data_IF_916638438557
#
_entry.id   IF_916638438557
#
_cell.length_a   1.000
_cell.length_b   1.000
_cell.length_c   1.000
_cell.angle_alpha   90.00
_cell.angle_beta   90.00
_cell.angle_gamma   90.00
#
_symmetry.space_group_name_H-M   'P 1'
#
loop_
_entity.id
_entity.type
_entity.pdbx_description
1 polymer ?
#
# COMPACT_ATOMS: atom_id res chain seq x y z
N UNK A 1 -31.19 19.81 -25.67
CA UNK A 1 -30.72 20.73 -26.20
C UNK A 1 -30.27 19.76 -27.75
N UNK A 2 -30.02 20.16 -28.57
CA UNK A 2 -29.47 19.42 -30.10
C UNK A 2 -28.34 20.73 -31.08
N UNK A 3 -27.64 19.58 -31.56
CA UNK A 3 -26.74 20.16 -32.82
C UNK A 3 -27.22 20.74 -34.24
N UNK A 4 -27.18 22.04 -33.71
CA UNK A 4 -28.27 22.86 -35.05
C UNK A 4 -27.30 23.08 -36.42
N UNK A 5 -26.34 23.63 -36.55
CA UNK A 5 -24.86 23.44 -37.68
C UNK A 5 -23.86 22.92 -37.03
N UNK A 6 -22.77 22.40 -38.18
CA UNK A 6 -21.78 21.75 -37.92
C UNK A 6 -20.97 22.56 -38.86
N UNK A 7 -19.70 23.17 -38.89
CA UNK A 7 -18.79 23.59 -40.05
C UNK A 7 -17.82 23.05 -39.46
N UNK A 8 -16.63 22.39 -40.50
CA UNK A 8 -15.44 21.53 -40.46
C UNK A 8 -14.63 22.48 -41.40
N UNK A 9 -13.23 23.08 -41.31
CA UNK A 9 -12.30 23.27 -42.20
C UNK A 9 -11.01 22.35 -41.70
N UNK A 10 -10.24 21.93 -42.97
CA UNK A 10 -8.71 21.24 -43.02
C UNK A 10 -9.27 20.32 -41.52
N UNK A 11 -9.99 19.43 -41.38
CA UNK A 11 -9.67 18.25 -40.29
C UNK A 11 -9.89 17.41 -40.90
N UNK A 12 -8.73 16.15 -40.42
CA UNK A 12 -8.09 14.94 -40.95
C UNK A 12 -8.27 14.85 -42.43
N UNK A 13 -9.36 14.42 -42.83
CA UNK A 13 -9.56 14.10 -44.64
C UNK A 13 -10.39 15.12 -44.85
N UNK A 14 -11.46 16.14 -44.49
CA UNK A 14 -12.40 16.75 -44.43
C UNK A 14 -11.12 18.34 -45.17
N UNK A 15 -11.76 19.29 -46.47
CA UNK A 15 -11.14 20.14 -46.53
C UNK A 15 -12.17 21.36 -45.93
N UNK A 16 -13.41 20.78 -46.30
CA UNK A 16 -14.24 22.07 -46.27
C UNK A 16 -15.69 20.91 -45.93
N UNK A 17 -16.81 21.29 -44.98
CA UNK A 17 -17.95 21.09 -44.94
C UNK A 17 -18.72 21.91 -44.09
N UNK A 18 -20.20 22.56 -44.49
CA UNK A 18 -20.70 22.99 -43.35
C UNK A 18 -22.63 22.23 -43.85
N UNK A 19 -22.65 22.03 -42.75
CA UNK A 19 -24.21 21.50 -42.66
C UNK A 19 -25.22 21.74 -41.53
N UNK A 20 -26.79 22.45 -41.83
CA UNK A 20 -27.53 22.48 -41.04
C UNK A 20 -28.41 21.54 -40.97
N UNK A 21 -28.75 21.01 -39.61
CA UNK A 21 -29.53 19.75 -38.95
C UNK A 21 -30.49 20.01 -38.88
N UNK A 22 -31.84 19.36 -39.37
CA UNK A 22 -32.97 19.62 -39.71
C UNK A 22 -33.36 18.80 -38.48
N UNK A 23 -34.54 18.46 -37.97
CA UNK A 23 -35.28 17.89 -36.60
C UNK A 23 -34.86 16.82 -36.58
N UNK A 24 -34.61 15.95 -37.78
CA UNK A 24 -33.99 14.44 -37.93
C UNK A 24 -33.45 13.85 -36.30
N UNK A 25 -33.56 12.49 -36.26
CA UNK A 25 -32.80 11.89 -35.14
C UNK A 25 -31.82 11.47 -35.27
N UNK A 26 -31.74 10.80 -36.43
CA UNK A 26 -30.93 10.24 -36.87
C UNK A 26 -29.99 11.14 -38.18
N UNK A 27 -29.06 11.16 -38.43
CA UNK A 27 -27.72 11.84 -39.05
C UNK A 27 -26.87 10.98 -40.02
N UNK A 28 -26.92 10.64 -40.66
CA UNK A 28 -26.35 9.92 -41.85
C UNK A 28 -25.38 10.52 -42.71
N UNK A 29 -24.13 10.32 -42.26
CA UNK A 29 -22.70 10.61 -43.59
C UNK A 29 -22.90 9.38 -44.23
N UNK A 30 -23.07 9.54 -45.04
CA UNK A 30 -23.11 8.29 -46.45
C UNK A 30 -21.62 8.83 -47.47
N UNK A 31 -21.31 7.51 -47.78
CA UNK A 31 -20.02 8.03 -49.03
C UNK A 31 -19.72 6.62 -49.41
N UNK A 32 -18.70 6.36 -50.34
CA UNK A 32 -17.75 4.74 -50.23
C UNK A 32 -16.68 5.26 -49.31
N UNK A 33 -15.76 4.13 -49.37
CA UNK A 33 -14.79 4.30 -48.20
C UNK A 33 -13.60 5.18 -48.65
N UNK A 34 -13.06 5.82 -47.68
CA UNK A 34 -11.89 6.92 -47.77
C UNK A 34 -12.59 8.30 -47.76
N UNK A 35 -13.56 8.56 -48.09
CA UNK A 35 -14.55 9.99 -48.44
C UNK A 35 -14.09 11.03 -46.73
N UNK A 36 -14.24 10.32 -45.80
CA UNK A 36 -13.84 11.11 -44.47
C UNK A 36 -15.17 10.83 -44.07
N UNK A 37 -16.22 9.79 -44.16
CA UNK A 37 -16.91 9.68 -43.03
C UNK A 37 -16.65 9.86 -41.81
N UNK A 38 -15.87 8.87 -41.03
CA UNK A 38 -15.30 8.73 -40.01
C UNK A 38 -14.86 10.51 -39.21
N UNK A 39 -14.45 11.14 -40.38
CA UNK A 39 -13.69 12.28 -39.97
C UNK A 39 -14.68 13.15 -39.45
N UNK A 40 -16.32 13.20 -39.75
CA UNK A 40 -17.21 14.12 -39.51
C UNK A 40 -17.64 13.75 -37.76
N UNK A 41 -17.95 12.13 -37.64
CA UNK A 41 -17.81 11.83 -36.46
C UNK A 41 -17.02 12.38 -35.53
N UNK A 42 -15.53 11.87 -35.85
CA UNK A 42 -14.20 12.40 -35.05
C UNK A 42 -14.22 13.72 -34.76
N UNK A 43 -14.85 14.93 -35.78
CA UNK A 43 -14.89 16.40 -35.67
C UNK A 43 -16.39 16.59 -34.25
N UNK A 44 -16.99 15.95 -34.24
CA UNK A 44 -17.90 16.32 -32.99
C UNK A 44 -17.73 16.26 -32.31
N UNK A 45 -16.99 14.27 -31.76
CA UNK A 45 -16.35 13.85 -30.98
C UNK A 45 -15.44 14.92 -30.57
N UNK A 46 -14.35 15.19 -31.20
CA UNK A 46 -13.55 16.33 -30.89
C UNK A 46 -13.65 17.83 -30.45
N UNK A 47 -14.67 18.75 -31.19
CA UNK A 47 -15.14 19.42 -30.59
C UNK A 47 -15.51 19.60 -28.76
N UNK A 48 -16.52 18.45 -28.93
CA UNK A 48 -17.13 18.03 -27.48
C UNK A 48 -16.55 17.54 -26.34
N UNK A 49 -15.77 16.48 -26.64
CA UNK A 49 -15.77 15.52 -25.49
C UNK A 49 -13.94 15.76 -25.56
N UNK A 50 -13.29 17.00 -25.81
CA UNK A 50 -12.37 17.48 -25.70
C UNK A 50 -11.10 16.38 -26.03
N UNK A 51 -10.02 16.65 -25.13
CA UNK A 51 -8.43 15.60 -25.12
C UNK A 51 -8.50 14.56 -25.61
N UNK A 52 -9.34 13.70 -25.10
CA UNK A 52 -9.65 12.47 -24.69
C UNK A 52 -10.01 11.70 -26.32
N UNK A 53 -10.76 12.93 -26.93
CA UNK A 53 -11.44 12.62 -28.27
C UNK A 53 -10.61 13.27 -29.45
N UNK A 54 -9.80 13.96 -28.99
CA UNK A 54 -8.75 14.74 -29.89
C UNK A 54 -8.32 13.43 -30.87
N UNK A 55 -7.69 13.48 -32.22
CA UNK A 55 -7.11 12.92 -32.69
C UNK A 55 -5.43 12.90 -32.67
N UNK A 56 -4.84 12.31 -32.84
CA UNK A 56 -3.51 12.48 -32.93
C UNK A 56 -2.96 13.51 -33.81
N UNK A 57 -3.06 13.32 -35.26
CA UNK A 57 -2.96 14.19 -36.00
C UNK A 57 -4.58 14.97 -36.70
N UNK A 58 -5.34 15.85 -35.63
CA UNK A 58 -6.18 16.77 -36.28
C UNK A 58 -5.98 16.84 -37.39
N UNK A 59 -4.98 18.06 -37.84
CA UNK A 59 -4.63 18.74 -38.96
C UNK A 59 -4.53 18.17 -39.91
N UNK A 60 -5.88 18.71 -41.53
CA UNK A 60 -5.25 17.46 -42.66
C UNK A 60 -4.24 18.25 -43.00
N UNK A 61 -3.60 17.02 -44.09
CA UNK A 61 -2.19 16.97 -44.67
C UNK A 61 -2.07 18.08 -45.53
N UNK A 62 -0.72 19.12 -45.44
CA UNK A 62 -1.00 19.91 -45.97
C UNK A 62 -1.69 21.58 -45.56
N UNK A 63 -2.44 21.47 -44.53
CA UNK A 63 -2.83 22.35 -44.04
C UNK A 63 -2.09 22.95 -42.81
N UNK A 64 -2.31 24.68 -42.33
CA UNK A 64 -1.91 25.04 -41.43
C UNK A 64 -2.19 25.13 -39.80
N UNK A 65 -3.69 24.65 -40.02
CA UNK A 65 -4.84 25.00 -39.19
C UNK A 65 -5.80 23.65 -39.49
N UNK A 66 -6.70 23.63 -38.59
CA UNK A 66 -8.05 23.37 -39.11
C UNK A 66 -8.88 23.99 -37.57
N UNK A 67 -10.51 23.97 -38.34
CA UNK A 67 -11.11 24.71 -37.09
C UNK A 67 -12.89 23.74 -37.22
N UNK A 68 -13.45 23.82 -36.16
CA UNK A 68 -14.26 23.05 -36.18
C UNK A 68 -15.83 23.93 -35.47
N UNK A 69 -16.72 24.19 -36.19
CA UNK A 69 -17.79 25.08 -35.44
C UNK A 69 -18.85 24.41 -35.15
N UNK A 70 -19.44 24.32 -33.90
CA UNK A 70 -21.02 23.32 -33.55
C UNK A 70 -21.82 24.26 -32.85
N UNK A 71 -22.73 24.73 -33.66
CA UNK A 71 -24.00 25.49 -33.30
C UNK A 71 -25.00 24.88 -32.62
N UNK A 72 -25.46 24.66 -31.30
CA UNK A 72 -26.49 24.17 -30.36
C UNK A 72 -27.87 25.10 -30.16
N UNK A 73 -28.71 24.44 -30.07
CA UNK A 73 -29.72 25.72 -29.33
C UNK A 73 -29.40 26.39 -28.24
N UNK A 74 -28.12 26.39 -28.05
CA UNK A 74 -28.08 27.20 -26.29
C UNK A 74 -26.47 27.71 -26.46
N UNK A 75 -25.61 27.46 -27.66
CA UNK A 75 -24.48 27.52 -27.35
C UNK A 75 -23.43 27.07 -28.54
N UNK A 76 -23.02 28.18 -28.90
CA UNK A 76 -21.49 28.09 -29.65
C UNK A 76 -20.07 27.95 -29.44
N UNK A 77 -19.50 26.50 -29.74
CA UNK A 77 -18.88 26.20 -29.91
C UNK A 77 -17.12 26.02 -30.81
N UNK A 78 -16.62 26.45 -30.63
CA UNK A 78 -15.04 26.88 -31.79
C UNK A 78 -14.47 26.11 -31.11
N UNK A 79 -13.40 24.95 -31.97
CA UNK A 79 -12.50 24.49 -31.41
C UNK A 79 -11.49 24.71 -32.86
N UNK A 80 -9.93 24.93 -32.60
CA UNK A 80 -8.99 25.88 -33.39
C UNK A 80 -7.72 24.59 -33.16
N UNK A 81 -7.51 24.22 -33.95
CA UNK A 81 -6.38 23.41 -33.89
C UNK A 81 -4.95 23.92 -34.82
N UNK A 82 -3.83 24.40 -33.95
CA UNK A 82 -2.35 24.70 -35.00
C UNK A 82 -1.49 23.86 -34.16
N UNK A 83 -0.27 24.09 -34.56
CA UNK A 83 0.96 23.48 -34.46
C UNK A 83 1.08 23.62 -33.07
N UNK A 84 0.92 24.37 -32.59
CA UNK A 84 1.34 24.92 -31.06
C UNK A 84 0.25 24.35 -30.16
N UNK A 85 -1.14 24.19 -30.96
CA UNK A 85 -1.80 22.88 -29.78
C UNK A 85 -3.40 23.46 -30.58
N UNK A 86 -4.35 23.19 -29.70
CA UNK A 86 -5.81 23.39 -29.95
C UNK A 86 -6.26 24.62 -28.91
N UNK A 87 -7.22 25.05 -28.75
CA UNK A 87 -7.72 25.70 -28.41
C UNK A 87 -9.44 25.78 -28.49
N UNK A 88 -10.08 25.79 -27.37
CA UNK A 88 -12.09 25.75 -26.97
C UNK A 88 -12.12 27.00 -26.46
N UNK A 89 -13.49 27.89 -27.58
CA UNK A 89 -14.02 28.98 -26.98
C UNK A 89 -15.09 28.53 -27.18
N UNK A 90 -16.10 28.54 -26.25
CA UNK A 90 -17.77 28.63 -26.13
C UNK A 90 -18.49 29.42 -25.93
N UNK A 91 -19.57 29.83 -26.56
CA UNK A 91 -20.69 31.23 -26.13
C UNK A 91 -22.03 30.66 -25.91
N UNK A 92 -22.45 31.43 -25.27
CA UNK A 92 -24.23 31.30 -25.37
C UNK A 92 -24.47 31.14 -27.16
N UNK A 93 -25.50 31.29 -27.75
CA UNK A 93 -25.81 31.31 -28.49
C UNK A 93 -26.71 32.13 -28.81
N UNK A 94 -26.68 33.52 -28.01
CA UNK A 94 -26.85 34.52 -28.24
C UNK A 94 -26.23 35.79 -28.58
N UNK A 95 -27.00 36.86 -29.84
CA UNK A 95 -26.00 37.76 -29.85
C UNK A 95 -25.20 38.66 -28.66
N UNK A 96 -23.92 38.77 -28.73
CA UNK A 96 -22.88 39.46 -28.10
C UNK A 96 -22.57 38.80 -26.89
N UNK A 97 -22.77 37.46 -26.51
CA UNK A 97 -22.20 37.18 -25.16
C UNK A 97 -21.19 36.78 -25.61
N UNK A 98 -20.47 36.55 -23.72
CA UNK A 98 -19.32 36.69 -23.87
C UNK A 98 -18.80 35.24 -23.23
N UNK A 99 -17.69 35.12 -23.47
CA UNK A 99 -17.00 33.73 -23.66
C UNK A 99 -17.36 33.01 -22.13
N UNK A 100 -16.90 31.71 -22.13
CA UNK A 100 -17.45 30.85 -21.05
C UNK A 100 -16.07 30.63 -20.36
N UNK A 101 -15.75 31.22 -19.07
CA UNK A 101 -14.53 31.05 -18.46
C UNK A 101 -14.02 29.70 -18.51
N UNK A 102 -14.44 28.40 -18.52
CA UNK A 102 -14.58 26.86 -18.18
C UNK A 102 -14.67 25.73 -19.32
N UNK A 103 -14.42 26.12 -21.09
CA UNK A 103 -15.63 25.75 -21.70
C UNK A 103 -16.07 24.56 -21.62
N UNK A 104 -14.59 23.41 -21.47
CA UNK A 104 -14.76 22.08 -21.57
C UNK A 104 -15.47 21.54 -20.43
N UNK A 105 -15.21 22.10 -19.20
CA UNK A 105 -16.11 21.68 -18.10
C UNK A 105 -17.39 22.11 -17.85
N UNK A 106 -18.30 22.97 -18.86
CA UNK A 106 -19.51 23.16 -18.94
C UNK A 106 -20.02 22.08 -20.49
N UNK A 107 -19.17 21.61 -21.38
CA UNK A 107 -18.95 20.59 -21.98
C UNK A 107 -19.41 19.15 -21.90
N UNK A 108 -18.38 18.91 -20.70
CA UNK A 108 -18.24 18.17 -20.03
C UNK A 108 -19.67 17.46 -18.85
N UNK A 109 -20.24 18.60 -18.47
CA UNK A 109 -21.59 18.15 -18.11
C UNK A 109 -22.79 18.11 -18.77
N UNK A 110 -22.54 18.78 -20.16
CA UNK A 110 -23.89 18.56 -21.15
C UNK A 110 -23.71 17.37 -21.65
N UNK A 111 -22.72 16.44 -22.20
CA UNK A 111 -22.36 15.36 -22.44
C UNK A 111 -22.11 14.03 -22.05
N UNK A 112 -21.81 14.44 -20.72
CA UNK A 112 -21.53 12.86 -19.65
C UNK A 112 -20.54 12.40 -20.05
N UNK A 113 -20.48 11.10 -20.23
CA UNK A 113 -19.23 10.41 -20.03
C UNK A 113 -18.74 10.08 -21.96
N UNK A 114 -19.22 9.65 -22.89
CA UNK A 114 -18.51 9.49 -23.82
C UNK A 114 -19.86 9.53 -25.12
N UNK A 115 -19.09 10.35 -25.87
CA UNK A 115 -19.97 10.31 -27.20
C UNK A 115 -19.99 9.27 -28.13
N UNK A 116 -19.17 8.35 -28.13
CA UNK A 116 -19.07 7.28 -29.25
C UNK A 116 -19.70 6.00 -27.99
N UNK A 117 -21.03 5.64 -28.18
CA UNK A 117 -21.64 4.49 -27.92
C UNK A 117 -20.98 3.36 -27.35
N UNK A 118 -19.95 2.99 -28.66
CA UNK A 118 -19.28 1.62 -28.84
C UNK A 118 -17.97 1.93 -27.65
N UNK A 119 -17.33 2.54 -26.92
CA UNK A 119 -16.88 2.76 -25.36
C UNK A 119 -17.94 1.72 -24.42
N UNK A 120 -18.77 2.07 -24.53
CA UNK A 120 -19.10 1.22 -23.28
C UNK A 120 -19.13 -0.46 -24.15
N UNK A 121 -19.14 -1.20 -25.15
CA UNK A 121 -18.60 -2.20 -25.25
C UNK A 121 -17.22 -2.91 -25.12
N UNK A 122 -16.19 -1.91 -24.96
CA UNK A 122 -14.72 -1.58 -25.08
C UNK A 122 -14.48 -1.57 -23.85
N UNK A 123 -15.40 -0.89 -22.71
CA UNK A 123 -14.84 -0.45 -21.20
C UNK A 123 -14.54 -2.37 -20.94
N UNK A 124 -13.52 -2.43 -19.96
CA UNK A 124 -12.97 -3.02 -19.11
C UNK A 124 -14.38 -3.17 -17.83
N UNK A 125 -14.50 -4.48 -17.48
CA UNK A 125 -15.66 -4.92 -16.61
C UNK A 125 -15.69 -3.73 -15.64
N UNK A 126 -14.93 -3.47 -14.71
CA UNK A 126 -15.26 -2.71 -13.62
C UNK A 126 -15.89 -1.03 -13.70
N UNK A 127 -14.89 -0.21 -14.83
CA UNK A 127 -15.67 0.70 -15.73
C UNK A 127 -17.36 0.50 -16.11
N UNK A 128 -17.60 -0.64 -16.84
CA UNK A 128 -18.64 -0.81 -17.35
C UNK A 128 -19.49 -1.26 -15.93
N UNK A 129 -19.43 -2.04 -15.03
CA UNK A 129 -20.28 -1.87 -13.71
C UNK A 129 -20.42 -0.50 -13.44
N UNK A 130 -19.40 0.96 -13.36
CA UNK A 130 -19.70 1.63 -12.67
C UNK A 130 -20.61 2.55 -13.90
N UNK A 131 -20.49 2.53 -15.31
CA UNK A 131 -21.52 3.31 -16.14
C UNK A 131 -22.87 2.51 -15.79
N UNK A 132 -23.22 1.41 -15.75
CA UNK A 132 -24.21 0.66 -15.18
C UNK A 132 -24.85 0.98 -13.85
N UNK A 133 -24.00 0.98 -12.78
CA UNK A 133 -24.52 2.01 -11.66
C UNK A 133 -25.37 3.15 -11.75
N UNK A 134 -24.30 4.13 -12.74
CA UNK A 134 -25.13 5.33 -13.18
C UNK A 134 -26.75 5.54 -13.87
N UNK A 135 -26.49 4.73 -15.05
CA UNK A 135 -27.82 4.33 -15.36
C UNK A 135 -28.56 3.46 -14.67
N UNK A 136 -28.33 2.90 -13.22
CA UNK A 136 -29.41 2.56 -12.12
C UNK A 136 -29.97 3.45 -11.27
N UNK A 137 -29.11 5.16 -11.50
CA UNK A 137 -29.33 6.05 -10.26
C UNK A 137 -28.74 5.11 -9.23
N UNK A 138 -27.78 3.99 -9.15
CA UNK A 138 -27.25 3.46 -7.83
C UNK A 138 -26.19 4.61 -7.36
N UNK A 139 -25.79 5.33 -6.03
CA UNK A 139 -24.60 5.61 -5.40
C UNK A 139 -24.21 4.90 -4.53
N UNK A 140 -22.96 4.43 -5.12
CA UNK A 140 -22.22 3.49 -4.23
C UNK A 140 -21.16 4.34 -3.39
N UNK A 141 -21.01 5.79 -3.83
CA UNK A 141 -19.75 7.00 -3.25
C UNK A 141 -19.50 6.34 -2.04
N UNK A 142 -20.36 6.21 -0.75
CA UNK A 142 -20.31 5.89 0.94
C UNK A 142 -19.63 4.63 1.21
N UNK A 143 -20.07 3.48 0.26
CA UNK A 143 -19.48 2.08 0.44
C UNK A 143 -18.09 1.66 -0.55
N UNK A 144 -18.00 2.97 -1.48
CA UNK A 144 -16.41 3.33 -2.02
C UNK A 144 -15.83 3.48 -0.91
N UNK A 145 -15.86 5.01 -0.11
CA UNK A 145 -15.23 5.28 0.57
C UNK A 145 -14.93 4.47 1.87
N UNK A 146 -15.91 3.52 2.62
CA UNK A 146 -15.63 2.54 3.36
C UNK A 146 -14.21 1.62 3.20
N UNK A 147 -14.26 0.98 1.47
CA UNK A 147 -13.97 0.01 1.19
C UNK A 147 -12.69 0.47 1.34
N UNK A 148 -12.16 1.56 0.40
CA UNK A 148 -10.72 2.39 0.73
C UNK A 148 -10.46 2.42 1.99
N UNK A 149 -10.96 3.26 3.02
CA UNK A 149 -11.13 3.26 3.82
C UNK A 149 -10.21 1.95 5.01
N UNK A 150 -11.43 0.53 4.85
CA UNK A 150 -10.66 -0.28 4.69
C UNK A 150 -9.25 -1.17 4.34
N UNK A 151 -9.65 -1.13 2.83
CA UNK A 151 -8.31 -1.66 2.11
C UNK A 151 -7.04 -0.93 2.76
N UNK A 152 -6.62 0.53 3.07
CA UNK A 152 -6.03 1.17 3.63
C UNK A 152 -5.03 0.76 4.82
N UNK A 153 -6.15 0.21 5.87
CA UNK A 153 -5.98 -0.66 7.30
C UNK A 153 -5.54 -1.60 7.21
N UNK A 154 -6.19 -2.75 6.11
CA UNK A 154 -5.70 -3.74 5.70
C UNK A 154 -4.67 -4.14 4.98
N UNK A 155 -3.91 -3.06 4.58
CA UNK A 155 -2.47 -2.68 3.54
C UNK A 155 -1.39 -2.87 5.29
N UNK A 156 -1.76 -1.86 5.99
CA UNK A 156 -0.92 -1.36 7.15
C UNK A 156 -1.17 -2.51 8.05
N UNK A 157 -2.11 -3.38 8.45
CA UNK A 157 -2.03 -4.66 9.25
C UNK A 157 -1.13 -5.50 8.35
N UNK A 158 -1.21 -6.08 7.08
CA UNK A 158 -0.66 -6.88 6.57
C UNK A 158 0.95 -6.57 6.48
N UNK A 159 1.38 -4.98 6.16
CA UNK A 159 2.99 -4.69 6.62
C UNK A 159 3.34 -5.49 7.81
N UNK A 160 2.47 -5.19 8.51
CA UNK A 160 3.05 -4.50 10.12
C UNK A 160 3.21 -6.83 10.76
N UNK A 161 1.87 -7.20 10.14
CA UNK A 161 2.28 -9.05 10.54
C UNK A 161 3.48 -9.33 9.76
N UNK A 162 4.07 -8.84 8.44
CA UNK A 162 5.15 -9.74 7.81
C UNK A 162 6.62 -9.02 8.87
N UNK A 163 6.14 -8.00 9.22
CA UNK A 163 7.47 -7.33 9.78
C UNK A 163 7.95 -8.41 11.10
N UNK A 164 6.10 -8.48 11.89
CA UNK A 164 5.92 -9.26 13.00
C UNK A 164 6.82 -10.89 12.62
N UNK A 165 6.10 -11.40 11.60
CA UNK A 165 6.63 -12.70 11.01
C UNK A 165 8.27 -12.49 11.06
N UNK A 166 9.13 -11.63 10.40
CA UNK A 166 10.08 -11.66 10.31
C UNK A 166 11.06 -11.47 11.50
N UNK A 167 10.92 -10.76 12.61
CA UNK A 167 11.02 -10.92 13.59
C UNK A 167 11.23 -11.75 14.17
N UNK A 168 9.69 -12.81 14.51
CA UNK A 168 9.69 -14.32 14.95
C UNK A 168 10.65 -15.28 14.08
N UNK A 169 10.54 -14.86 12.87
CA UNK A 169 12.10 -15.73 12.20
C UNK A 169 13.65 -15.82 12.74
N UNK A 170 13.52 -14.26 13.15
CA UNK A 170 15.08 -13.90 13.23
C UNK A 170 15.15 -14.61 14.65
N UNK A 171 14.35 -14.88 15.53
CA UNK A 171 14.76 -15.50 16.99
C UNK A 171 15.08 -16.98 16.85
N UNK A 172 16.06 -17.48 17.34
CA UNK A 172 16.57 -18.56 17.63
C UNK A 172 15.68 -19.36 17.96
N UNK A 173 15.88 -20.65 17.61
CA UNK A 173 14.56 -21.76 17.95
C UNK A 173 15.03 -22.25 19.02
N UNK A 174 13.66 -22.17 20.14
CA UNK A 174 13.53 -22.22 21.59
C UNK A 174 14.44 -23.25 21.90
N UNK A 175 15.50 -23.98 22.78
CA UNK A 175 16.45 -25.02 23.34
C UNK A 175 14.94 -25.92 24.29
N UNK A 176 15.43 -26.94 24.35
CA UNK A 176 14.65 -27.76 25.18
C UNK A 176 14.69 -27.42 26.90
N UNK A 177 13.61 -27.09 26.99
CA UNK A 177 13.40 -27.24 28.75
C UNK A 177 14.23 -28.03 29.59
N UNK A 178 15.25 -27.89 30.43
CA UNK A 178 15.71 -29.11 31.25
C UNK A 178 15.25 -28.15 32.47
N UNK A 179 14.50 -29.08 33.12
CA UNK A 179 14.39 -29.08 34.59
C UNK A 179 15.66 -28.98 35.66
N UNK A 180 15.31 -28.08 36.35
CA UNK A 180 16.38 -27.91 37.41
C UNK A 180 16.62 -26.44 37.71
N UNK A 181 17.11 -26.77 39.33
CA UNK A 181 17.02 -25.61 40.40
C UNK A 181 16.57 -24.66 40.08
N UNK A 182 16.13 -23.98 41.41
CA UNK A 182 15.23 -22.74 41.23
C UNK A 182 16.02 -21.63 41.85
N UNK A 183 17.33 -21.37 41.88
CA UNK A 183 18.30 -20.61 42.19
C UNK A 183 18.42 -19.19 41.38
N UNK A 184 18.40 -18.66 41.65
CA UNK A 184 18.20 -17.14 41.03
C UNK A 184 19.22 -16.66 40.79
N UNK A 185 20.23 -16.30 38.80
CA UNK A 185 21.12 -15.08 39.15
C UNK A 185 21.90 -13.97 40.22
N UNK A 186 20.84 -13.27 41.36
CA UNK A 186 21.09 -12.73 42.14
C UNK A 186 21.73 -13.54 43.80
N UNK A 187 20.42 -14.96 43.82
CA UNK A 187 21.36 -15.26 44.66
C UNK A 187 22.50 -15.79 44.99
N UNK A 188 23.09 -16.18 43.36
CA UNK A 188 24.31 -17.08 43.29
C UNK A 188 25.44 -16.00 43.53
N UNK A 189 25.35 -14.45 42.61
CA UNK A 189 26.02 -13.57 42.97
C UNK A 189 26.45 -13.18 44.53
N UNK A 190 25.36 -13.47 45.56
CA UNK A 190 25.25 -12.71 46.80
C UNK A 190 26.37 -13.64 47.42
N UNK A 191 26.09 -15.36 46.91
CA UNK A 191 26.94 -16.00 47.31
C UNK A 191 28.26 -16.65 47.16
N UNK A 192 29.18 -15.83 45.60
CA UNK A 192 30.16 -15.76 45.58
C UNK A 192 31.34 -14.31 46.88
N UNK A 193 30.34 -13.57 46.28
CA UNK A 193 30.73 -12.39 47.31
C UNK A 193 31.21 -12.95 48.55
N UNK A 194 30.37 -13.65 49.02
CA UNK A 194 30.35 -13.99 50.76
C UNK A 194 31.16 -15.14 50.79
N UNK A 195 31.66 -15.84 49.94
CA UNK A 195 32.93 -16.69 49.92
C UNK A 195 34.45 -16.44 49.33
N UNK A 196 34.38 -15.02 48.83
CA UNK A 196 35.33 -14.29 48.14
C UNK A 196 36.09 -13.57 49.32
N UNK A 197 35.10 -13.01 49.96
CA UNK A 197 35.48 -12.12 51.53
C UNK A 197 36.06 -13.50 52.61
N UNK A 198 34.95 -14.45 52.56
CA UNK A 198 35.72 -15.92 53.85
C UNK A 198 37.29 -16.49 53.34
N UNK A 199 37.27 -16.45 52.13
CA UNK A 199 38.85 -16.85 51.21
C UNK A 199 40.09 -15.72 51.60
N UNK A 200 39.39 -14.62 51.97
CA UNK A 200 40.34 -13.45 51.83
C UNK A 200 40.86 -13.32 53.91
N UNK A 201 39.96 -13.46 54.56
CA UNK A 201 40.06 -13.23 55.65
C UNK A 201 41.09 -14.56 56.08
N UNK A 202 40.56 -15.29 55.45
CA UNK A 202 41.42 -16.71 56.02
C UNK A 202 43.04 -16.63 55.10
N UNK A 203 42.96 -16.28 54.18
CA UNK A 203 44.26 -15.78 53.80
C UNK A 203 45.43 -14.89 54.64
N UNK A 204 44.79 -13.85 55.41
CA UNK A 204 45.26 -12.77 56.14
C UNK A 204 45.40 -13.54 57.96
N UNK A 205 44.62 -14.71 58.13
CA UNK A 205 45.23 -15.19 58.86
C UNK A 205 46.51 -16.38 59.14
N UNK A 206 46.33 -16.66 58.01
CA UNK A 206 47.65 -17.71 57.70
C UNK A 206 49.05 -16.73 57.45
N UNK A 207 48.75 -15.86 57.17
CA UNK A 207 49.91 -14.86 56.90
C UNK A 207 50.24 -14.66 57.99
N UNK A 208 49.70 -14.42 58.64
CA UNK A 208 49.90 -14.02 60.13
C UNK A 208 50.56 -14.85 61.38
N UNK A 209 49.65 -16.51 61.13
CA UNK A 209 50.13 -17.35 61.75
C UNK A 209 51.56 -17.25 61.00
N UNK A 210 52.24 -17.43 60.08
CA UNK A 210 53.43 -17.70 59.45
C UNK A 210 54.64 -16.47 60.43
N UNK A 211 54.20 -15.15 59.85
CA UNK A 211 55.11 -14.46 60.62
C UNK A 211 55.48 -14.73 62.46
N UNK A 212 54.14 -15.19 62.91
CA UNK A 212 54.55 -15.53 64.41
C UNK A 212 55.07 -16.61 64.61
N UNK A 213 55.29 -17.58 63.70
CA UNK A 213 56.33 -18.40 63.58
C UNK A 213 57.62 -18.51 63.26
N UNK A 214 57.74 -17.33 62.43
CA UNK A 214 59.44 -17.52 61.82
C UNK A 214 60.26 -16.26 62.83
N UNK A 215 59.01 -15.48 62.99
CA UNK A 215 59.52 -14.53 64.56
C UNK A 215 59.85 -15.21 66.01
N UNK A 216 59.05 -16.59 66.57
CA UNK A 216 59.47 -17.37 67.21
C UNK A 216 61.20 -17.96 66.93
N UNK A 217 60.84 -18.56 65.76
CA UNK A 217 62.60 -19.57 65.07
C UNK A 217 63.40 -18.34 65.48
N UNK A 218 63.85 -17.02 65.16
CA UNK A 218 64.35 -15.89 64.85
C UNK A 218 64.66 -15.71 66.23
N UNK A 219 63.89 -15.60 67.29
CA UNK A 219 64.09 -15.52 68.64
C UNK A 219 64.93 -16.39 69.92
N UNK A 220 64.24 -17.88 69.33
CA UNK A 220 65.01 -19.28 69.78
C UNK A 220 66.35 -19.33 69.02
N UNK A 221 66.81 -18.91 67.77
CA UNK A 221 68.24 -18.97 67.08
C UNK A 221 69.48 -18.31 67.67
N UNK A 222 69.00 -16.62 67.55
CA UNK A 222 69.32 -15.95 68.10
C UNK A 222 70.08 -15.50 69.38
N UNK A 223 69.24 -15.70 70.77
CA UNK A 223 69.76 -15.43 71.96
C UNK A 223 70.88 -16.65 72.76
N UNK A 224 70.60 -18.09 71.64
CA UNK A 224 71.20 -18.97 72.64
C UNK A 224 72.58 -18.98 72.14
N UNK A 225 72.95 -18.92 70.99
CA UNK A 225 74.37 -18.89 70.52
C UNK A 225 75.29 -17.74 70.96
N UNK A 226 74.79 -16.77 71.07
CA UNK A 226 75.66 -15.39 71.64
C UNK A 226 75.95 -15.39 73.13
N UNK A 227 75.30 -15.85 73.89
CA UNK A 227 75.64 -16.33 75.21
C UNK A 227 76.26 -17.18 75.68
N UNK A 228 76.48 -18.21 74.94
CA UNK A 228 77.33 -19.59 75.00
C UNK A 228 79.10 -18.84 74.91
N UNK A 229 78.86 -17.84 74.47
CA UNK A 229 80.74 -17.31 73.67
C UNK A 229 81.02 -16.15 75.08
N UNK A 230 79.88 -15.48 75.27
CA UNK A 230 79.53 -14.69 76.54
C UNK A 230 80.00 -15.17 77.85
N UNK A 231 79.98 -15.94 78.02
CA UNK A 231 79.75 -17.18 79.71
C UNK A 231 80.89 -17.07 79.78
N UNK A 232 82.22 -17.48 79.11
CA UNK A 232 83.70 -17.76 79.37
C UNK A 232 84.37 -16.19 79.61
N UNK A 233 83.44 -15.04 79.38
CA UNK A 233 84.01 -13.87 80.22
C UNK A 233 83.69 -13.09 80.51
N UNK A 234 82.46 -13.24 81.40
CA UNK A 234 81.62 -11.77 82.15
C UNK A 234 81.36 -12.65 83.72
N UNK A 235 82.31 -13.08 84.43
CA UNK A 235 82.30 -13.58 85.84
C UNK A 235 82.38 -12.30 86.83
N UNK A 236 81.49 -11.01 86.35
CA UNK A 236 81.64 -9.42 87.25
C UNK A 236 80.46 -9.21 87.15
N UNK A 237 79.43 -9.44 86.04
CA UNK A 237 78.13 -8.67 85.30
C UNK A 237 76.52 -9.79 85.50
N UNK A 238 76.55 -10.58 86.96
CA UNK A 238 75.80 -11.96 86.51
C UNK A 238 74.02 -11.03 86.67
N UNK A 239 74.21 -10.07 86.92
CA UNK A 239 72.50 -9.35 87.44
C UNK A 239 71.99 -9.07 86.36
N UNK A 240 72.24 -8.06 85.48
CA UNK A 240 71.69 -6.95 84.56
C UNK A 240 71.45 -8.71 83.28
N UNK A 241 71.89 -10.00 82.83
CA UNK A 241 71.58 -10.37 81.68
C UNK A 241 70.70 -11.22 82.33
N UNK A 242 70.34 -11.50 83.69
CA UNK A 242 68.97 -12.59 84.22
C UNK A 242 67.91 -11.84 83.39
N UNK A 243 67.80 -10.78 84.10
CA UNK A 243 66.51 -9.66 83.66
C UNK A 243 66.29 -9.65 82.04
N UNK A 244 66.95 -9.54 81.12
CA UNK A 244 66.92 -9.56 79.84
C UNK A 244 66.35 -10.73 78.93
N UNK A 245 66.97 -11.78 79.77
CA UNK A 245 67.26 -13.16 79.87
C UNK A 245 65.18 -14.22 80.15
N UNK A 246 65.03 -13.54 81.58
CA UNK A 246 63.19 -13.26 81.48
C UNK A 246 62.73 -12.68 80.66
N UNK A 247 62.79 -11.36 80.35
CA UNK A 247 62.00 -10.66 79.59
C UNK A 247 61.97 -11.55 78.45
N UNK A 248 62.82 -12.12 77.68
CA UNK A 248 62.93 -12.88 76.00
C UNK A 248 62.11 -14.05 76.29
N UNK A 249 61.98 -14.61 77.63
CA UNK A 249 61.11 -15.91 77.87
C UNK A 249 60.00 -15.63 77.88
N UNK A 250 59.63 -15.08 78.60
CA UNK A 250 57.96 -14.39 78.93
C UNK A 250 57.32 -14.12 77.16
N UNK A 251 58.22 -13.82 76.29
CA UNK A 251 57.31 -13.03 75.13
C UNK A 251 57.72 -14.33 74.51
N UNK A 252 58.88 -15.01 74.52
CA UNK A 252 58.51 -16.34 73.43
C UNK A 252 57.49 -17.20 73.67
N UNK A 253 57.34 -17.41 75.11
CA UNK A 253 55.91 -18.19 75.49
C UNK A 253 54.22 -17.74 75.03
N UNK A 254 54.34 -15.72 75.46
CA UNK A 254 53.17 -15.64 75.05
C UNK A 254 52.64 -15.65 73.48
N UNK A 255 53.94 -15.62 72.67
CA UNK A 255 53.96 -15.60 71.41
C UNK A 255 53.77 -17.45 70.47
N UNK A 256 54.06 -18.41 71.39
CA UNK A 256 54.23 -19.56 71.01
C UNK A 256 52.75 -20.00 71.67
N UNK A 257 52.06 -19.46 72.89
CA UNK A 257 50.61 -19.43 73.25
C UNK A 257 49.66 -19.16 71.96
N UNK A 258 49.57 -17.50 71.79
CA UNK A 258 49.25 -16.86 70.56
C UNK A 258 49.40 -17.79 68.98
N UNK A 259 50.41 -18.64 69.29
CA UNK A 259 51.04 -19.56 67.76
C UNK A 259 49.89 -20.47 67.71
N UNK A 260 49.97 -21.29 68.83
CA UNK A 260 49.02 -22.74 69.37
C UNK A 260 47.88 -21.86 68.80
N UNK A 261 46.89 -20.95 69.47
CA UNK A 261 45.26 -20.92 69.09
C UNK A 261 45.28 -20.41 67.84
N UNK A 262 46.15 -19.80 67.67
CA UNK A 262 45.76 -18.99 65.82
C UNK A 262 46.29 -20.42 64.52
N UNK A 263 47.05 -21.44 65.19
CA UNK A 263 47.48 -22.25 64.48
C UNK A 263 46.43 -23.49 64.54
N UNK A 264 45.35 -23.30 65.57
CA UNK A 264 43.86 -24.25 65.73
C UNK A 264 42.66 -24.10 64.75
N UNK A 265 42.96 -22.33 64.73
CA UNK A 265 41.72 -21.37 64.11
C UNK A 265 42.11 -21.62 62.61
N UNK A 266 43.44 -21.68 61.92
CA UNK A 266 43.87 -21.98 60.70
C UNK A 266 43.49 -22.84 60.49
N UNK A 267 43.64 -24.12 61.02
CA UNK A 267 43.64 -25.62 60.82
C UNK A 267 42.15 -26.21 60.88
N UNK A 268 41.11 -25.54 61.54
CA UNK A 268 39.71 -25.11 61.05
C UNK A 268 39.31 -24.78 60.30
N UNK A 269 40.19 -23.71 59.67
CA UNK A 269 39.70 -23.20 58.40
C UNK A 269 39.52 -23.90 56.65
N UNK A 270 38.38 -24.13 55.96
CA UNK A 270 38.05 -25.16 54.67
C UNK A 270 37.68 -23.56 54.17
N UNK A 271 38.78 -23.69 52.85
CA UNK A 271 38.57 -22.52 51.52
C UNK A 271 37.27 -23.34 51.04
N UNK A 272 36.30 -22.32 50.45
CA UNK A 272 35.24 -22.76 49.82
C UNK A 272 35.71 -22.72 48.58
N UNK A 273 34.99 -23.45 47.64
CA UNK A 273 35.65 -23.69 46.53
C UNK A 273 34.35 -22.59 45.68
N UNK A 274 34.61 -22.20 44.85
CA UNK A 274 33.38 -21.00 43.98
C UNK A 274 33.42 -20.81 42.61
N UNK A 275 34.20 -22.19 42.11
CA UNK A 275 34.24 -22.41 40.94
C UNK A 275 32.52 -23.37 40.50
N UNK A 276 32.34 -24.03 41.38
CA UNK A 276 30.99 -24.50 41.13
C UNK A 276 29.83 -23.35 41.10
N UNK A 277 30.13 -22.59 42.02
CA UNK A 277 28.95 -21.30 41.79
C UNK A 277 28.90 -20.22 41.02
N UNK A 278 30.14 -20.18 40.31
CA UNK A 278 30.30 -19.74 39.17
C UNK A 278 29.68 -20.65 38.13
N UNK A 279 30.41 -21.49 37.77
CA UNK A 279 29.61 -22.67 36.47
C UNK A 279 27.94 -22.82 36.85
N UNK A 280 27.25 -22.57 38.21
CA UNK A 280 25.79 -22.04 38.19
C UNK A 280 25.60 -20.90 37.99
N UNK A 281 25.98 -19.91 37.82
CA UNK A 281 25.91 -18.32 37.73
C UNK A 281 25.76 -18.29 35.98
N UNK A 282 26.54 -19.09 35.52
CA UNK A 282 26.94 -18.86 33.89
C UNK A 282 25.69 -19.74 33.47
N UNK A 283 25.16 -20.70 34.41
CA UNK A 283 23.98 -21.53 33.46
C UNK A 283 22.68 -21.17 33.81
N UNK A 284 22.79 -20.30 35.06
CA UNK A 284 21.26 -19.52 35.54
C UNK A 284 21.13 -18.12 34.30
N UNK A 285 22.67 -17.91 34.07
CA UNK A 285 22.78 -16.46 33.10
C UNK A 285 22.10 -16.93 31.73
N UNK A 286 22.27 -17.78 30.96
CA UNK A 286 22.00 -19.23 29.96
C UNK A 286 20.45 -19.16 29.82
N UNK A 287 20.01 -19.58 30.83
CA UNK A 287 18.60 -19.73 30.93
C UNK A 287 17.64 -18.54 31.33
N UNK A 288 18.21 -17.76 32.04
CA UNK A 288 17.71 -15.97 31.79
C UNK A 288 17.30 -15.75 30.76
N UNK A 289 18.59 -15.40 30.00
CA UNK A 289 18.71 -15.26 28.51
C UNK A 289 17.55 -15.94 27.28
N UNK A 290 17.53 -17.33 27.48
CA UNK A 290 16.41 -17.97 26.81
C UNK A 290 15.20 -17.65 27.64
N UNK A 291 14.65 -17.43 28.44
CA UNK A 291 13.35 -17.28 29.15
C UNK A 291 12.93 -15.96 28.49
N UNK A 292 13.56 -14.77 28.51
CA UNK A 292 13.46 -13.82 27.87
C UNK A 292 13.16 -13.49 26.62
N UNK A 293 13.93 -14.45 25.68
CA UNK A 293 13.62 -14.95 24.19
C UNK A 293 12.48 -15.38 24.27
N UNK A 294 12.06 -16.44 24.84
CA UNK A 294 10.76 -17.24 25.08
C UNK A 294 9.54 -16.45 24.96
N UNK A 295 9.93 -15.47 25.75
CA UNK A 295 8.63 -14.33 26.25
C UNK A 295 8.68 -13.26 25.39
N UNK A 296 9.41 -13.07 24.57
CA UNK A 296 9.48 -12.03 23.53
C UNK A 296 9.09 -12.93 21.78
N UNK A 297 9.18 -14.43 22.26
CA UNK A 297 8.82 -14.50 20.71
C UNK A 297 6.97 -15.04 21.40
N UNK A 298 6.71 -15.67 22.02
CA UNK A 298 5.40 -15.12 22.72
C UNK A 298 4.51 -13.96 22.33
N UNK A 299 5.16 -13.09 22.94
CA UNK A 299 4.36 -11.75 22.61
C UNK A 299 4.69 -11.14 21.55
N UNK A 300 5.03 -11.77 20.27
CA UNK A 300 5.36 -11.42 18.75
C UNK A 300 4.16 -12.12 17.67
N UNK A 301 4.10 -13.67 18.28
CA UNK A 301 3.24 -14.77 18.11
C UNK A 301 1.69 -13.78 18.39
N UNK A 302 1.67 -13.32 19.16
CA UNK A 302 0.32 -12.72 19.73
C UNK A 302 -0.03 -11.47 18.96
N UNK A 303 1.11 -10.50 19.00
CA UNK A 303 0.83 -9.58 18.08
C UNK A 303 0.80 -9.97 16.01
N UNK A 304 1.40 -11.15 15.75
CA UNK A 304 0.98 -11.13 14.69
C UNK A 304 -0.24 -11.64 14.77
N UNK A 305 -0.79 -12.89 15.22
CA UNK A 305 -1.95 -13.41 14.93
C UNK A 305 -3.24 -12.20 15.39
N UNK A 306 -2.75 -11.45 16.33
CA UNK A 306 -3.72 -10.01 16.24
C UNK A 306 -4.07 -9.55 14.66
N UNK A 307 -2.58 -8.91 14.27
CA UNK A 307 -2.80 -8.47 12.82
C UNK A 307 -2.94 -9.22 11.55
N UNK A 308 -3.36 -10.57 11.60
CA UNK A 308 -3.52 -11.85 11.14
C UNK A 308 -5.52 -11.62 10.89
N UNK A 309 -5.72 -11.54 12.65
CA UNK A 309 -7.55 -11.63 12.61
C UNK A 309 -7.61 -10.44 11.57
N UNK A 310 -7.27 -8.89 12.67
CA UNK A 310 -7.42 -7.88 12.04
C UNK A 310 -7.39 -7.86 9.78
N UNK A 311 -6.59 -8.53 9.71
CA UNK A 311 -5.96 -8.89 8.23
C UNK A 311 -7.60 -9.35 7.52
N UNK A 312 -8.12 -10.33 8.17
CA UNK A 312 -8.56 -11.19 7.82
C UNK A 312 -10.46 -10.97 7.77
N UNK A 313 -10.68 -10.02 8.90
CA UNK A 313 -11.98 -9.05 9.34
C UNK A 313 -11.98 -8.00 8.13
N UNK A 314 -11.26 -7.08 7.84
CA UNK A 314 -10.98 -6.32 7.39
C UNK A 314 -11.44 -6.72 5.67
N UNK A 315 -10.48 -8.07 5.22
CA UNK A 315 -10.60 -8.74 3.92
C UNK A 315 -12.67 -9.03 3.58
N UNK A 316 -13.17 -9.71 4.65
CA UNK A 316 -14.20 -9.99 4.87
C UNK A 316 -15.20 -8.96 4.79
N UNK A 317 -14.71 -7.65 5.44
CA UNK A 317 -15.51 -6.43 5.01
C UNK A 317 -15.66 -6.12 4.01
N UNK A 318 -14.54 -5.64 3.59
CA UNK A 318 -14.38 -5.70 1.85
C UNK A 318 -15.24 -6.48 0.94
N UNK A 319 -15.18 -7.71 0.82
CA UNK A 319 -15.59 -8.75 0.29
C UNK A 319 -17.11 -8.76 0.41
N UNK A 320 -17.55 -8.03 1.37
CA UNK A 320 -19.13 -8.01 1.54
C UNK A 320 -19.65 -6.62 0.87
N UNK A 321 -18.91 -5.54 1.13
CA UNK A 321 -19.07 -4.37 0.07
C UNK A 321 -19.78 -4.55 -1.16
N UNK A 322 -18.19 -4.97 -1.59
CA UNK A 322 -18.49 -5.93 -2.98
C UNK A 322 -19.79 -6.80 -3.55
N UNK A 323 -20.29 -7.55 -2.46
CA UNK A 323 -21.23 -8.53 -2.90
C UNK A 323 -22.42 -7.06 -2.41
N UNK A 324 -22.82 -6.32 -1.82
CA UNK A 324 -23.78 -5.53 -1.55
C UNK A 324 -24.06 -4.86 -3.46
N UNK A 325 -22.29 -4.36 -3.80
CA UNK A 325 -22.52 -3.59 -4.89
C UNK A 325 -23.57 -4.71 -6.24
N UNK A 326 -22.95 -5.94 -6.13
CA UNK A 326 -22.86 -6.71 -7.14
C UNK A 326 -24.41 -7.16 -6.93
N UNK A 327 -25.25 -7.57 -6.05
CA UNK A 327 -26.48 -7.63 -5.83
C UNK A 327 -27.24 -6.26 -6.25
N UNK A 328 -26.62 -5.11 -5.75
CA UNK A 328 -27.78 -3.92 -6.24
C UNK A 328 -27.61 -3.51 -7.79
N UNK A 329 -26.36 -4.03 -8.19
CA UNK A 329 -26.52 -3.83 -9.71
C UNK A 329 -27.44 -5.03 -10.55
N UNK A 330 -27.51 -6.49 -10.07
CA UNK A 330 -28.04 -7.10 -10.41
C UNK A 330 -29.41 -7.04 -10.61
N UNK A 331 -30.35 -6.23 -9.15
CA UNK A 331 -31.50 -6.17 -8.47
C UNK A 331 -31.98 -4.70 -9.48
N UNK A 332 -31.05 -4.01 -9.76
CA UNK A 332 -31.41 -2.70 -10.81
C UNK A 332 -32.45 -2.89 -11.83
N UNK A 333 -33.04 -1.83 -12.11
CA UNK A 333 -33.74 -1.63 -12.86
C UNK A 333 -33.04 -0.31 -14.41
N UNK A 334 -32.39 -1.15 -15.46
CA UNK A 334 -31.98 -0.20 -16.31
C UNK A 334 -32.98 0.27 -17.32
N UNK A 335 -33.00 1.44 -17.53
CA UNK A 335 -33.49 2.49 -18.64
C UNK A 335 -33.73 2.00 -19.54
N UNK A 336 -32.82 0.40 -19.96
CA UNK A 336 -32.49 0.00 -21.59
C UNK A 336 -33.44 -1.32 -21.14
N UNK A 337 -34.53 -1.66 -22.37
CA UNK A 337 -34.96 -2.98 -22.91
C UNK A 337 -34.24 -4.41 -22.79
N UNK A 338 -34.47 -5.27 -21.91
CA UNK A 338 -33.61 -6.38 -22.33
C UNK A 338 -32.04 -6.66 -21.15
N UNK A 339 -31.68 -4.90 -21.09
CA UNK A 339 -30.30 -5.18 -20.39
C UNK A 339 -30.38 -5.46 -18.98
N UNK A 340 -29.70 -6.73 -18.73
CA UNK A 340 -29.64 -6.73 -17.05
C UNK A 340 -28.03 -7.16 -16.94
N UNK A 341 -27.39 -7.06 -16.11
CA UNK A 341 -26.51 -7.63 -15.15
C UNK A 341 -26.60 -8.88 -14.28
N UNK A 342 -26.21 -9.99 -14.25
CA UNK A 342 -26.54 -11.22 -13.61
C UNK A 342 -25.06 -11.81 -12.72
N UNK A 343 -25.00 -12.31 -12.26
CA UNK A 343 -23.78 -13.32 -11.63
C UNK A 343 -22.05 -12.40 -12.21
N UNK A 344 -22.16 -10.62 -12.30
CA UNK A 344 -21.09 -10.12 -12.24
C UNK A 344 -20.90 -9.84 -14.43
N UNK A 345 -22.18 -10.64 -14.45
CA UNK A 345 -21.80 -10.73 -16.36
C UNK A 345 -23.38 -9.79 -16.86
N UNK A 346 -22.88 -9.17 -17.86
CA UNK A 346 -23.53 -8.32 -18.49
C UNK A 346 -24.62 -8.93 -19.73
N UNK A 347 -26.25 -9.32 -20.28
CA UNK A 347 -26.97 -9.95 -20.59
C UNK A 347 -27.64 -8.86 -21.40
N UNK A 348 -28.32 -8.88 -22.67
CA UNK A 348 -29.00 -8.77 -23.36
C UNK A 348 -30.36 -9.28 -23.91
N UNK A 349 -30.97 -8.64 -23.72
CA UNK A 349 -32.12 -10.04 -24.06
C UNK A 349 -31.73 -11.63 -23.70
N UNK A 350 -31.43 -11.58 -22.74
CA UNK A 350 -30.86 -12.88 -22.26
C UNK A 350 -29.83 -13.58 -22.67
N UNK A 351 -29.21 -13.08 -23.46
CA UNK A 351 -27.87 -13.35 -23.66
C UNK A 351 -26.85 -12.49 -23.61
N UNK A 352 -25.35 -13.58 -23.34
CA UNK A 352 -24.30 -13.07 -22.26
C UNK A 352 -24.12 -11.41 -23.66
N UNK A 353 -23.42 -10.34 -23.06
CA UNK A 353 -23.01 -9.16 -23.60
C UNK A 353 -21.98 -9.81 -25.05
N UNK A 354 -21.10 -10.45 -24.94
CA UNK A 354 -20.10 -10.94 -25.36
C UNK A 354 -20.62 -11.99 -26.87
N UNK A 355 -21.71 -12.36 -26.14
CA UNK A 355 -22.55 -13.66 -27.57
C UNK A 355 -23.59 -12.57 -28.46
N UNK A 356 -23.69 -11.51 -28.03
CA UNK A 356 -24.77 -11.36 -28.46
C UNK A 356 -23.80 -10.72 -30.21
N UNK A 357 -24.78 -10.08 -31.19
CA UNK A 357 -24.02 -10.21 -32.15
C UNK A 357 -23.90 -8.89 -32.44
N UNK A 358 -23.04 -8.25 -33.51
CA UNK A 358 -22.53 -6.85 -33.31
C UNK A 358 -23.67 -5.64 -33.79
N UNK A 359 -24.52 -5.93 -34.35
CA UNK A 359 -25.52 -4.70 -34.93
C UNK A 359 -26.37 -4.38 -33.87
N UNK A 360 -26.89 -5.67 -32.58
CA UNK A 360 -27.86 -5.20 -31.11
C UNK A 360 -26.69 -4.49 -30.79
N UNK A 361 -25.02 -5.06 -30.29
CA UNK A 361 -24.35 -4.68 -29.31
C UNK A 361 -24.51 -2.74 -29.77
N UNK A 362 -24.78 -2.74 -31.14
CA UNK A 362 -24.28 -1.09 -32.14
C UNK A 362 -25.75 -0.34 -30.61
N UNK A 363 -26.90 -0.94 -31.13
CA UNK A 363 -28.33 -0.32 -31.04
C UNK A 363 -28.29 -0.49 -29.69
N UNK A 364 -28.46 -1.45 -28.69
CA UNK A 364 -27.64 -1.02 -27.12
C UNK A 364 -26.53 -0.20 -26.41
N UNK A 365 -25.60 -0.29 -26.54
CA UNK A 365 -24.64 0.78 -26.63
C UNK A 365 -25.43 2.30 -26.99
N UNK A 366 -26.08 2.45 -28.22
CA UNK A 366 -26.35 3.78 -28.48
C UNK A 366 -27.89 4.16 -27.63
N UNK A 367 -28.34 3.29 -27.17
CA UNK A 367 -29.36 3.51 -26.32
C UNK A 367 -28.67 3.56 -24.64
N UNK A 368 -27.61 2.77 -24.55
CA UNK A 368 -27.11 3.39 -23.21
C UNK A 368 -26.24 4.89 -23.36
N UNK A 369 -25.37 5.43 -24.39
CA UNK A 369 -25.02 6.75 -24.72
C UNK A 369 -26.35 7.53 -24.38
N UNK A 370 -26.96 7.36 -24.56
CA UNK A 370 -28.74 8.80 -24.52
C UNK A 370 -28.97 8.19 -23.21
N UNK A 371 -28.83 6.98 -22.45
CA UNK A 371 -28.99 7.25 -20.92
C UNK A 371 -28.26 7.72 -20.26
N UNK A 372 -27.00 7.90 -20.47
CA UNK A 372 -26.02 8.51 -19.81
C UNK A 372 -25.88 9.68 -20.20
N UNK A 373 -26.36 10.30 -21.16
CA UNK A 373 -26.35 12.41 -21.11
C UNK A 373 -27.66 12.98 -20.94
N UNK A 374 -26.91 13.55 -20.15
CA UNK A 374 -28.39 14.09 -19.09
C UNK A 374 -28.96 15.57 -19.85
N UNK A 375 -28.35 16.29 -20.89
CA UNK A 375 -28.49 17.27 -21.31
C UNK A 375 -28.33 17.56 -23.06
N UNK A 376 -27.16 17.07 -23.53
CA UNK A 376 -26.78 17.07 -24.80
C UNK A 376 -26.66 15.91 -25.28
N UNK A 377 -27.56 15.15 -25.62
CA UNK A 377 -27.88 13.98 -25.99
C UNK A 377 -27.48 13.60 -27.69
N UNK A 378 -26.16 13.86 -27.92
CA UNK A 378 -25.66 13.18 -29.12
C UNK A 378 -24.66 12.20 -28.72
N UNK A 379 -24.97 11.26 -29.56
CA UNK A 379 -23.72 9.83 -30.08
C UNK A 379 -23.31 10.23 -31.34
N UNK A 380 -21.89 9.68 -31.44
CA UNK A 380 -21.43 9.26 -32.75
C UNK A 380 -21.11 8.21 -32.80
N UNK A 381 -21.89 7.53 -33.69
CA UNK A 381 -22.33 5.54 -34.23
C UNK A 381 -21.15 5.28 -35.14
N UNK A 382 -20.10 4.95 -35.04
CA UNK A 382 -19.18 4.26 -35.97
C UNK A 382 -19.50 2.68 -36.50
N UNK A 383 -19.65 2.31 -37.45
CA UNK A 383 -19.61 0.93 -38.19
C UNK A 383 -21.28 0.52 -38.33
N UNK A 384 -21.91 1.82 -38.45
CA UNK A 384 -23.46 1.73 -39.06
C UNK A 384 -23.79 1.04 -39.78
N UNK A 385 -22.64 0.69 -40.64
CA UNK A 385 -23.33 -0.31 -41.81
C UNK A 385 -23.41 -1.31 -41.54
N UNK A 386 -23.22 -2.14 -40.20
CA UNK A 386 -23.37 -2.91 -39.91
C UNK A 386 -25.35 -3.13 -39.49
N UNK A 387 -25.79 -2.43 -39.77
CA UNK A 387 -27.74 -2.40 -39.16
C UNK A 387 -28.14 -2.77 -40.93
N UNK A 388 -28.59 -3.34 -40.73
CA UNK A 388 -29.81 -3.92 -41.97
C UNK A 388 -30.94 -2.28 -41.73
N UNK A 389 -31.97 -2.91 -42.56
CA UNK A 389 -33.19 -1.71 -42.68
C UNK A 389 -33.60 -1.78 -41.52
N UNK A 390 -34.16 -3.00 -40.87
CA UNK A 390 -34.80 -3.09 -39.27
C UNK A 390 -34.34 -3.03 -38.45
N UNK A 391 -32.84 -3.13 -37.51
CA UNK A 391 -32.38 -2.37 -36.91
C UNK A 391 -31.95 -0.47 -37.43
N UNK A 392 -32.22 -0.18 -38.54
CA UNK A 392 -31.72 1.21 -39.00
C UNK A 392 -32.67 1.98 -38.34
N UNK A 393 -33.98 1.27 -38.38
CA UNK A 393 -35.37 1.69 -37.91
C UNK A 393 -35.37 1.72 -36.47
N UNK A 394 -34.68 0.72 -35.74
CA UNK A 394 -35.01 0.93 -34.67
C UNK A 394 -33.53 1.97 -34.00
N UNK A 395 -33.05 2.22 -34.39
CA UNK A 395 -31.61 3.25 -34.14
C UNK A 395 -32.44 4.76 -34.38
N UNK A 396 -33.06 5.05 -35.56
CA UNK A 396 -34.22 6.12 -35.23
C UNK A 396 -35.16 6.35 -33.93
N UNK A 397 -35.96 4.87 -33.69
CA UNK A 397 -36.85 5.20 -32.70
C UNK A 397 -36.11 5.05 -31.65
N UNK A 398 -34.78 4.87 -31.40
CA UNK A 398 -34.17 4.45 -29.94
C UNK A 398 -33.93 6.56 -30.47
N UNK A 399 -33.67 7.20 -31.24
CA UNK A 399 -32.55 8.13 -30.83
C UNK A 399 -34.05 9.07 -30.48
N UNK A 400 -35.30 8.95 -31.41
CA UNK A 400 -36.59 9.90 -31.14
C UNK A 400 -36.89 9.97 -29.95
N UNK A 401 -37.22 8.75 -29.27
CA UNK A 401 -37.29 8.05 -27.70
C UNK A 401 -36.17 8.69 -26.67
N UNK A 402 -35.40 9.08 -26.54
CA UNK A 402 -34.52 9.36 -26.39
C UNK A 402 -34.70 11.12 -26.64
N UNK A 403 -34.87 11.82 -27.27
CA UNK A 403 -35.24 13.44 -27.78
C UNK A 403 -33.25 13.57 -28.07
N UNK A 404 -32.57 12.57 -28.48
CA UNK A 404 -31.12 12.60 -28.97
C UNK A 404 -31.01 12.92 -30.60
N UNK A 405 -30.16 13.22 -31.20
CA UNK A 405 -29.50 12.55 -32.28
C UNK A 405 -28.34 11.77 -32.57
N UNK A 406 -28.36 10.83 -33.12
CA UNK A 406 -27.40 10.29 -33.65
C UNK A 406 -26.90 10.24 -35.06
N UNK A 407 -25.60 10.32 -34.55
CA UNK A 407 -24.68 10.85 -36.03
C UNK A 407 -24.13 9.38 -35.95
N UNK A 408 -24.31 8.99 -37.79
CA UNK A 408 -23.69 7.72 -38.02
C UNK A 408 -23.21 7.69 -39.43
N UNK A 409 -21.91 6.62 -39.78
CA UNK A 409 -21.41 6.43 -41.09
C UNK A 409 -22.15 5.30 -41.50
N UNK A 410 -22.39 5.47 -42.81
CA UNK A 410 -22.40 4.51 -43.78
C UNK A 410 -22.01 4.20 -45.12
N UNK A 411 -22.08 3.21 -45.37
CA UNK A 411 -21.03 2.73 -46.90
C UNK A 411 -22.45 2.91 -47.57
N UNK A 412 -22.52 3.28 -49.01
CA UNK A 412 -23.74 3.95 -49.80
C UNK A 412 -23.07 4.56 -51.13
N UNK A 413 -24.33 4.34 -52.32
CA UNK A 413 -23.68 4.60 -53.87
C UNK A 413 -24.21 6.72 -53.04
N UNK A 414 -24.63 6.89 -52.37
CA UNK A 414 -24.84 8.60 -52.44
C UNK A 414 -26.06 9.00 -52.55
N UNK A 415 -27.32 7.88 -53.08
CA UNK A 415 -28.74 8.31 -53.49
C UNK A 415 -29.38 8.81 -52.66
N UNK A 416 -29.40 8.18 -51.41
CA UNK A 416 -30.65 8.39 -50.10
C UNK A 416 -30.23 9.55 -49.12
N UNK A 417 -31.36 10.19 -49.10
CA UNK A 417 -30.85 11.31 -48.34
C UNK A 417 -30.34 11.42 -46.69
N UNK A 418 -29.14 11.84 -46.67
CA UNK A 418 -28.02 12.52 -45.27
C UNK A 418 -27.20 13.29 -46.04
N UNK A 419 -26.98 14.33 -45.86
CA UNK A 419 -25.94 15.12 -46.05
C UNK A 419 -24.59 14.60 -47.01
N UNK A 420 -25.40 14.98 -48.52
CA UNK A 420 -24.08 14.24 -49.58
C UNK A 420 -22.81 15.14 -49.38
N UNK A 421 -21.57 14.16 -48.88
CA UNK A 421 -20.33 14.43 -49.09
C UNK A 421 -20.05 14.59 -50.27
N UNK A 422 -19.26 15.82 -51.11
CA UNK A 422 -19.03 15.91 -52.11
C UNK A 422 -17.44 15.78 -51.91
N UNK A 423 -16.45 15.32 -52.87
CA UNK A 423 -15.17 14.65 -53.10
C UNK A 423 -14.70 16.18 -53.81
N UNK A 424 -13.65 16.69 -53.57
CA UNK A 424 -12.64 17.84 -53.68
C UNK A 424 -12.45 17.65 -55.81
N UNK A 425 -12.50 15.83 -55.87
CA UNK A 425 -12.21 15.60 -56.93
C UNK A 425 -13.43 15.69 -58.31
N UNK A 426 -14.50 16.55 -57.73
CA UNK A 426 -15.97 16.11 -58.06
C UNK A 426 -16.03 17.56 -58.88
N UNK A 427 -15.17 18.33 -59.26
CA UNK A 427 -15.16 19.60 -59.37
C UNK A 427 -13.59 20.17 -60.85
N UNK A 428 -14.00 18.92 -61.42
CA UNK A 428 -12.73 18.83 -62.83
C UNK A 428 -13.86 18.31 -63.65
#
# INVERSE_FOLDING_TARGET
MRLTRLEIQNFMAITSFECDFGEGAVIEFTGKNGTGKTAHLKAIQALFAGGRAIPDIPIKHGAKKAVIIGETEALVCTRIFTAKGTTLTVRPNEAGSEKIRSPQAVLDELIGQFLDPLEFDRMEKSKRDLTLAELAKLDFSKLDEQRSGWEKERRDAGRDLKKARARIEALPEPEPEEDGDTDTVADLLVEIDRREQLNEDHGSKRSLLKDKRDRAGDLADGGIKSLEEIAQRMQDDADAAKDSAEAAAVELETLREAGVVLAAEVAAMIDLDVAEVRAKLSQAGERATAAARQEERQRLVEEANQLDKTYQILTAKMDGVDSVKARSLEKATYPIDGLKLQDGETYLDGVPWEQCNASRRIIASTSIGFAIHPQLKIVCVENASLLDETMMQEMRETAEKAGGQAFIEIVGKGDKVSVKIRSAEDES
#
